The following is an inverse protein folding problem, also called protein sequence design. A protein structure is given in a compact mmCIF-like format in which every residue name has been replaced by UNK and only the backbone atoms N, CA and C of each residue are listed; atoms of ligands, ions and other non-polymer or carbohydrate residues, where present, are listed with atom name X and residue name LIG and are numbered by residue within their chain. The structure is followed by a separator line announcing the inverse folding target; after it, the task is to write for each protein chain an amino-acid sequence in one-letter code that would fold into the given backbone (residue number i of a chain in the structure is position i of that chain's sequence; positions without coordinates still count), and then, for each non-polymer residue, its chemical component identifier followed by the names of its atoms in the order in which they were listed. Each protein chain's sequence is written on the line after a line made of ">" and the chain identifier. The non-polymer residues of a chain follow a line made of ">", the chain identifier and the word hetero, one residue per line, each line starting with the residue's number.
data_IF_243277648660
#
_entry.id   IF_243277648660
#
_cell.length_a   1.000
_cell.length_b   1.000
_cell.length_c   1.000
_cell.angle_alpha   90.00
_cell.angle_beta   90.00
_cell.angle_gamma   90.00
#
_symmetry.space_group_name_H-M   'P 1'
#
loop_
_entity.id
_entity.type
_entity.pdbx_description
1 polymer ?
#
# COMPACT_ATOMS: atom_id res chain seq x y z
N UNK A 1 -53.06 57.83 7.48
CA UNK A 1 -51.60 57.65 6.34
C UNK A 1 -50.66 57.06 7.42
N UNK A 2 -51.30 55.86 7.45
CA UNK A 2 -49.74 55.30 8.24
C UNK A 2 -48.77 53.99 7.08
N UNK A 3 -47.80 54.46 6.78
CA UNK A 3 -46.54 53.69 6.12
C UNK A 3 -45.68 52.30 6.86
N UNK A 4 -45.89 51.22 6.25
CA UNK A 4 -45.27 50.12 7.03
C UNK A 4 -43.69 50.29 6.89
N UNK A 5 -42.61 50.68 7.78
CA UNK A 5 -41.03 50.23 7.66
C UNK A 5 -41.28 48.79 7.22
N UNK A 6 -40.66 48.86 5.90
CA UNK A 6 -39.87 47.39 5.52
C UNK A 6 -38.64 47.07 5.99
N UNK A 7 -38.44 46.08 6.95
CA UNK A 7 -37.04 45.85 7.34
C UNK A 7 -36.52 44.91 6.46
N UNK A 8 -35.54 45.05 5.82
CA UNK A 8 -35.30 44.02 4.94
C UNK A 8 -34.01 43.03 5.99
N UNK A 9 -34.33 42.07 6.44
CA UNK A 9 -33.16 41.35 6.80
C UNK A 9 -32.04 40.91 5.42
N UNK A 10 -31.00 40.64 5.87
CA UNK A 10 -29.99 40.41 4.94
C UNK A 10 -29.35 39.09 5.62
N UNK A 11 -29.85 37.90 4.91
CA UNK A 11 -29.18 36.88 5.69
C UNK A 11 -28.07 36.55 5.40
N UNK A 12 -27.14 36.78 6.19
CA UNK A 12 -25.96 36.39 5.43
C UNK A 12 -25.73 35.12 5.56
N UNK A 13 -25.75 34.58 4.54
CA UNK A 13 -24.92 32.97 4.80
C UNK A 13 -23.58 32.79 5.04
N UNK A 14 -22.96 32.12 6.02
CA UNK A 14 -22.05 31.90 6.22
C UNK A 14 -21.85 30.78 5.27
N UNK A 15 -21.52 30.33 4.74
CA UNK A 15 -20.71 29.49 3.51
C UNK A 15 -19.49 29.28 4.78
N UNK A 16 -19.55 27.86 5.21
CA UNK A 16 -18.34 27.37 6.15
C UNK A 16 -17.34 27.16 5.00
N UNK A 17 -16.48 27.64 5.41
CA UNK A 17 -14.91 27.39 4.47
C UNK A 17 -14.51 25.98 4.89
N UNK A 18 -14.83 25.01 4.08
CA UNK A 18 -14.21 23.49 4.57
C UNK A 18 -12.65 24.11 4.24
N UNK A 19 -12.04 23.94 5.06
CA UNK A 19 -10.39 23.96 5.61
C UNK A 19 -10.67 22.53 5.20
N UNK A 20 -10.08 22.37 4.06
CA UNK A 20 -9.57 21.38 3.80
C UNK A 20 -7.88 21.21 4.27
N UNK A 21 -7.90 19.90 5.29
CA UNK A 21 -6.49 19.55 6.58
C UNK A 21 -5.59 19.09 4.74
N UNK A 22 -4.71 19.56 5.04
CA UNK A 22 -4.13 19.48 3.69
C UNK A 22 -2.78 18.37 5.17
N UNK A 23 -3.15 17.18 4.88
CA UNK A 23 -2.05 16.52 5.30
C UNK A 23 -0.69 16.79 5.05
N UNK A 24 0.30 16.69 5.72
CA UNK A 24 1.80 16.75 4.86
C UNK A 24 2.02 15.47 4.31
N UNK A 25 2.58 15.89 2.55
CA UNK A 25 2.93 14.91 1.68
C UNK A 25 4.28 14.27 2.61
N UNK A 26 4.04 12.80 2.62
CA UNK A 26 4.36 11.67 3.59
C UNK A 26 5.57 11.49 2.35
N UNK A 27 6.71 11.31 2.34
CA UNK A 27 7.88 10.43 1.69
C UNK A 27 8.40 9.48 2.27
N UNK A 28 8.37 8.55 0.91
CA UNK A 28 8.82 6.85 1.45
C UNK A 28 10.38 6.42 0.50
N UNK A 29 10.92 5.77 0.78
CA UNK A 29 11.90 5.18 0.13
C UNK A 29 11.41 3.93 -0.08
N UNK A 30 11.07 3.06 -1.11
CA UNK A 30 10.98 2.09 -1.72
C UNK A 30 11.85 1.35 -2.81
N UNK A 31 11.60 -0.09 -1.84
CA UNK A 31 12.65 -1.33 -2.74
C UNK A 31 12.06 -2.46 -2.57
N UNK A 32 12.56 -3.17 -3.92
CA UNK A 32 12.01 -4.67 -4.21
C UNK A 32 13.02 -5.28 -5.13
N UNK A 33 12.08 -6.90 -4.71
CA UNK A 33 12.90 -7.64 -5.24
C UNK A 33 12.07 -8.83 -5.54
N UNK A 34 11.64 -8.93 -6.68
CA UNK A 34 11.09 -9.79 -7.55
C UNK A 34 11.88 -11.22 -8.02
N UNK A 35 11.51 -12.74 -7.26
CA UNK A 35 12.29 -13.55 -8.04
C UNK A 35 11.08 -14.53 -8.82
N UNK A 36 11.04 -14.84 -10.02
CA UNK A 36 10.05 -15.80 -11.17
C UNK A 36 10.66 -16.94 -11.46
N UNK A 37 10.24 -18.15 -10.75
CA UNK A 37 10.51 -19.01 -11.83
C UNK A 37 9.06 -19.90 -12.60
N UNK A 38 9.61 -20.35 -13.64
CA UNK A 38 8.47 -20.54 -14.44
C UNK A 38 8.77 -22.05 -14.91
N UNK A 39 7.72 -23.33 -15.56
CA UNK A 39 8.07 -24.28 -15.55
C UNK A 39 9.35 -25.42 -14.40
N UNK A 40 9.93 -25.90 -15.46
CA UNK A 40 10.55 -26.85 -14.79
C UNK A 40 12.22 -26.46 -14.80
N UNK A 41 12.25 -24.80 -15.18
CA UNK A 41 13.62 -24.55 -15.18
C UNK A 41 14.37 -24.13 -13.81
N UNK A 42 16.04 -24.57 -13.72
CA UNK A 42 16.58 -24.08 -12.47
C UNK A 42 16.81 -22.74 -12.47
N UNK A 43 16.94 -22.15 -13.79
CA UNK A 43 16.97 -20.22 -13.85
C UNK A 43 15.65 -19.53 -13.26
N UNK A 44 15.92 -18.63 -12.34
CA UNK A 44 14.79 -17.90 -11.78
C UNK A 44 15.42 -16.31 -12.88
N UNK A 45 14.17 -15.74 -13.13
CA UNK A 45 14.12 -14.22 -13.33
C UNK A 45 14.62 -13.45 -12.22
N UNK A 46 15.20 -12.21 -12.31
CA UNK A 46 15.56 -11.37 -10.91
C UNK A 46 15.16 -10.22 -11.40
N UNK A 47 14.31 -9.32 -10.55
CA UNK A 47 14.10 -8.24 -11.21
C UNK A 47 14.32 -7.32 -9.48
N UNK A 48 14.98 -6.28 -9.87
CA UNK A 48 15.33 -5.03 -8.22
C UNK A 48 14.64 -3.93 -8.47
N UNK A 49 14.14 -3.22 -7.83
CA UNK A 49 13.59 -2.28 -7.80
C UNK A 49 13.96 -0.94 -6.77
N UNK A 50 14.36 -0.17 -6.73
CA UNK A 50 14.78 1.42 -5.66
C UNK A 50 13.62 2.61 -6.46
N UNK A 51 13.20 2.89 -5.62
CA UNK A 51 12.91 4.12 -5.59
C UNK A 51 12.51 5.28 -4.16
N UNK A 52 11.10 5.97 -4.97
CA UNK A 52 10.46 6.83 -3.73
C UNK A 52 9.49 6.76 -4.19
N UNK A 53 8.58 7.11 -3.46
CA UNK A 53 7.09 7.37 -3.26
C UNK A 53 6.81 8.88 -2.59
N UNK A 54 6.28 9.53 -3.04
CA UNK A 54 5.36 10.63 -2.66
C UNK A 54 3.87 10.54 -2.01
N UNK A 55 3.46 10.22 -0.89
CA UNK A 55 1.90 9.87 -0.52
C UNK A 55 1.65 11.30 -0.04
N UNK A 56 0.45 11.78 -0.69
CA UNK A 56 -0.49 12.67 -0.57
C UNK A 56 -1.81 12.51 0.29
N UNK A 57 -2.35 12.69 1.43
CA UNK A 57 -3.32 12.63 2.57
C UNK A 57 -4.13 13.69 2.28
N UNK A 58 -5.28 13.54 1.92
CA UNK A 58 -6.72 14.25 1.63
C UNK A 58 -7.94 13.65 2.54
N UNK A 59 -8.58 14.21 3.63
CA UNK A 59 -9.77 13.84 4.34
C UNK A 59 -10.89 15.06 3.91
N UNK A 60 -11.84 14.26 3.94
CA UNK A 60 -12.99 15.20 3.62
C UNK A 60 -14.56 14.68 4.36
N UNK A 61 -15.60 15.02 4.66
CA UNK A 61 -16.86 14.47 4.61
C UNK A 61 -17.29 13.01 4.26
N UNK A 62 -16.56 12.65 2.72
CA UNK A 62 -16.89 11.06 2.25
C UNK A 62 -15.57 10.10 2.90
N UNK A 63 -14.64 10.75 3.43
CA UNK A 63 -13.07 9.61 3.66
C UNK A 63 -12.41 9.93 3.74
N UNK A 64 -11.10 9.16 3.26
CA UNK A 64 -9.62 9.34 3.07
C UNK A 64 -9.66 9.47 1.62
N UNK A 65 -8.85 10.14 0.91
CA UNK A 65 -8.46 10.05 -0.48
C UNK A 65 -6.99 10.22 0.00
N UNK A 66 -6.16 8.83 -0.99
CA UNK A 66 -4.40 8.83 -1.10
C UNK A 66 -3.86 9.22 -2.48
N UNK A 67 -3.14 9.41 -2.65
CA UNK A 67 -2.45 9.82 -3.86
C UNK A 67 -1.11 9.86 -3.49
N UNK A 68 -0.51 8.70 -4.61
CA UNK A 68 0.82 8.32 -4.59
C UNK A 68 1.60 8.73 -5.63
N UNK A 69 2.67 9.97 -6.03
CA UNK A 69 3.65 9.89 -6.81
C UNK A 69 4.55 9.20 -6.77
N UNK A 70 5.24 7.92 -8.02
CA UNK A 70 6.25 6.94 -7.80
C UNK A 70 7.20 7.05 -8.40
N UNK A 71 8.31 7.18 -8.37
CA UNK A 71 9.70 7.73 -9.27
C UNK A 71 10.63 6.04 -8.80
N UNK A 72 10.88 5.25 -9.92
CA UNK A 72 11.46 4.35 -9.10
C UNK A 72 12.85 3.82 -10.53
N UNK A 73 13.63 2.59 -10.12
CA UNK A 73 14.56 2.12 -11.20
C UNK A 73 14.41 0.98 -11.45
N UNK A 74 14.09 0.49 -12.01
CA UNK A 74 14.09 -0.99 -12.34
C UNK A 74 15.01 -1.61 -12.97
N UNK A 75 16.22 -2.66 -12.56
CA UNK A 75 16.73 -3.30 -13.20
C UNK A 75 16.51 -5.04 -12.97
N UNK A 76 16.55 -5.37 -14.45
CA UNK A 76 16.53 -6.82 -14.73
C UNK A 76 17.99 -7.37 -15.98
N UNK A 77 17.52 -8.51 -16.79
CA UNK A 77 18.40 -8.85 -17.48
C UNK A 77 18.25 -8.32 -19.02
N UNK A 78 16.96 -7.36 -19.43
CA UNK A 78 17.47 -5.95 -19.84
C UNK A 78 17.55 -4.86 -20.12
N UNK A 79 18.35 -4.72 -18.17
CA UNK A 79 18.58 -3.38 -18.18
C UNK A 79 18.02 -2.61 -17.15
N UNK A 80 18.85 -1.42 -17.12
CA UNK A 80 18.01 -0.46 -16.35
C UNK A 80 17.24 0.63 -16.38
N UNK A 81 15.57 0.80 -16.15
CA UNK A 81 14.67 1.38 -16.30
C UNK A 81 14.27 2.34 -15.72
N UNK A 82 13.73 3.48 -15.58
CA UNK A 82 13.23 3.77 -14.55
C UNK A 82 11.49 4.32 -14.95
N UNK A 83 11.18 4.17 -14.10
CA UNK A 83 9.28 4.12 -13.82
C UNK A 83 8.58 5.34 -13.25
N UNK A 84 7.76 5.99 -14.19
CA UNK A 84 6.96 6.66 -12.92
C UNK A 84 4.95 6.62 -12.72
N UNK A 85 5.10 6.87 -11.85
CA UNK A 85 3.41 6.10 -11.92
C UNK A 85 2.73 6.93 -10.89
N UNK A 86 1.30 7.32 -10.41
CA UNK A 86 0.80 8.07 -9.70
C UNK A 86 -0.63 7.02 -9.65
N UNK A 87 -0.93 6.54 -8.31
CA UNK A 87 -2.14 6.05 -7.60
C UNK A 87 -2.69 6.42 -7.03
N UNK A 88 -3.98 6.41 -7.41
CA UNK A 88 -5.07 7.23 -6.58
C UNK A 88 -6.00 6.23 -5.54
N UNK A 89 -6.52 6.23 -4.36
CA UNK A 89 -7.14 5.01 -3.64
C UNK A 89 -7.99 5.90 -2.49
N UNK A 90 -9.11 5.84 -2.88
CA UNK A 90 -10.21 6.27 -1.84
C UNK A 90 -10.85 5.47 -0.86
N UNK A 91 -10.62 5.24 0.62
CA UNK A 91 -10.98 5.29 1.33
C UNK A 91 -12.41 5.48 1.88
N UNK A 92 -13.24 5.30 2.03
CA UNK A 92 -14.78 5.43 2.07
C UNK A 92 -14.87 5.64 3.70
N UNK A 93 -16.14 6.20 3.98
CA UNK A 93 -15.85 6.07 5.78
C UNK A 93 -16.97 4.46 5.91
N UNK A 94 -17.53 4.07 5.06
CA UNK A 94 -17.92 2.58 5.25
C UNK A 94 -17.15 1.73 5.41
N UNK A 95 -15.83 1.57 4.89
CA UNK A 95 -14.89 1.11 4.73
C UNK A 95 -14.79 0.62 3.51
N UNK A 96 -15.21 1.09 2.50
CA UNK A 96 -14.89 0.67 1.09
C UNK A 96 -14.09 1.57 0.33
N UNK A 97 -13.33 0.25 -0.08
CA UNK A 97 -11.69 0.95 -0.98
C UNK A 97 -12.30 1.37 -2.50
N UNK A 98 -12.03 2.10 -3.20
CA UNK A 98 -12.03 2.83 -4.64
C UNK A 98 -10.80 3.04 -5.01
N UNK A 99 -10.51 2.14 -5.72
CA UNK A 99 -9.19 2.39 -6.59
C UNK A 99 -9.32 3.28 -7.90
N UNK A 100 -9.01 3.75 -7.87
CA UNK A 100 -9.17 4.49 -8.98
C UNK A 100 -7.57 5.65 -10.16
N UNK A 101 -7.25 4.43 -10.80
CA UNK A 101 -6.26 4.60 -11.53
C UNK A 101 -5.30 3.99 -11.08
N UNK A 102 -4.62 2.89 -11.83
CA UNK A 102 -3.37 1.99 -11.31
C UNK A 102 -2.46 1.64 -12.64
N UNK A 103 -1.59 2.53 -12.73
CA UNK A 103 -0.45 2.43 -13.70
C UNK A 103 0.39 1.93 -13.39
N UNK A 104 0.89 1.03 -11.88
CA UNK A 104 2.36 0.22 -11.67
C UNK A 104 1.88 -0.87 -11.84
N UNK A 105 2.21 -1.73 -12.69
CA UNK A 105 2.51 -2.79 -13.24
C UNK A 105 3.22 -4.11 -11.98
N UNK A 106 4.02 -2.97 -11.37
CA UNK A 106 5.52 -4.11 -10.38
C UNK A 106 4.87 -3.93 -9.60
N UNK A 107 3.73 -3.04 -9.08
CA UNK A 107 3.36 -3.38 -7.26
C UNK A 107 3.88 -2.59 -6.02
N UNK A 108 4.99 -1.71 -6.62
CA UNK A 108 5.95 -1.05 -5.55
C UNK A 108 5.42 -0.27 -4.75
N UNK A 109 3.94 0.47 -5.21
CA UNK A 109 3.19 1.37 -4.25
C UNK A 109 2.97 0.80 -3.06
N UNK A 110 2.85 2.03 -1.41
CA UNK A 110 2.70 1.18 -0.59
C UNK A 110 0.56 1.55 -0.74
N UNK A 111 0.07 1.67 -1.63
CA UNK A 111 -0.80 1.72 -1.45
C UNK A 111 -1.36 0.22 -2.16
N UNK A 112 -0.57 -0.68 -2.85
CA UNK A 112 -0.83 -1.80 -3.37
C UNK A 112 -0.81 -2.63 -2.35
N UNK A 113 -0.17 -2.35 -1.48
CA UNK A 113 -0.20 -3.15 0.34
C UNK A 113 -1.28 -3.66 0.81
N UNK A 114 -1.27 -5.02 1.25
CA UNK A 114 -2.59 -5.10 2.06
C UNK A 114 -3.29 -4.26 3.57
N UNK A 115 -2.04 -3.82 3.79
CA UNK A 115 -2.35 -2.78 4.94
C UNK A 115 -2.37 -1.25 4.99
N UNK A 116 -3.36 -0.76 5.84
CA UNK A 116 -3.85 0.74 5.44
C UNK A 116 -2.34 1.36 5.95
N UNK A 117 -2.19 2.44 4.89
CA UNK A 117 -1.08 3.62 5.12
C UNK A 117 -1.80 4.31 6.41
N UNK A 118 -2.69 4.59 7.20
CA UNK A 118 -3.20 5.16 8.03
C UNK A 118 -4.10 4.55 8.70
N UNK A 119 -3.48 3.89 10.28
CA UNK A 119 -4.71 3.34 10.97
C UNK A 119 -5.71 4.60 11.60
N UNK A 120 -7.23 3.98 11.98
CA UNK A 120 -7.84 4.38 12.59
C UNK A 120 -7.43 4.78 14.42
N UNK A 121 -8.10 5.52 15.07
CA UNK A 121 -7.90 5.41 16.49
C UNK A 121 -8.12 4.16 17.55
N UNK A 122 -9.54 3.62 16.85
CA UNK A 122 -9.81 2.50 17.78
C UNK A 122 -8.43 1.04 17.24
N UNK A 123 -7.88 0.58 15.56
CA UNK A 123 -7.31 -0.21 15.02
C UNK A 123 -5.85 -0.25 16.12
N UNK A 124 -5.63 1.49 16.07
CA UNK A 124 -3.90 1.73 16.65
C UNK A 124 -3.89 1.28 17.97
N UNK A 125 -5.04 1.57 18.78
CA UNK A 125 -5.11 1.13 20.45
C UNK A 125 -5.23 0.00 20.60
N UNK A 126 -5.72 -1.09 19.95
CA UNK A 126 -6.18 -2.39 19.51
C UNK A 126 -4.65 -2.91 19.36
N UNK A 127 -3.78 -2.48 18.48
CA UNK A 127 -2.20 -2.90 17.91
C UNK A 127 -1.56 -2.36 19.34
N UNK A 128 -1.84 -1.35 19.73
CA UNK A 128 -0.74 -1.12 21.58
C UNK A 128 -1.12 -2.23 22.08
N UNK A 129 -2.07 -2.77 22.42
CA UNK A 129 -2.83 -4.02 23.10
C UNK A 129 -2.21 -4.92 23.01
N UNK A 130 -2.11 -5.53 21.38
CA UNK A 130 -2.23 -6.78 21.06
C UNK A 130 -1.33 -7.41 22.22
N UNK A 131 -1.68 -9.00 22.37
CA UNK A 131 -0.99 -9.71 23.63
C UNK A 131 -1.15 -11.27 22.58
N UNK A 132 -0.19 -12.12 22.48
CA UNK A 132 -0.12 -13.15 21.30
C UNK A 132 -0.74 -12.74 20.03
N UNK A 133 -0.91 -13.87 19.96
CA UNK A 133 -1.49 -14.31 18.18
C UNK A 133 -3.06 -13.94 17.97
N UNK A 134 -3.56 -13.09 17.00
CA UNK A 134 -4.84 -12.41 16.64
C UNK A 134 -5.04 -13.05 15.19
N UNK A 135 -5.97 -13.60 14.93
CA UNK A 135 -6.30 -13.61 13.87
C UNK A 135 -7.08 -12.80 12.95
N UNK A 136 -6.66 -12.30 11.59
CA UNK A 136 -7.25 -11.33 11.04
C UNK A 136 -6.85 -11.79 9.70
N UNK A 137 -7.72 -10.98 8.61
CA UNK A 137 -8.30 -11.53 6.93
C UNK A 137 -7.38 -9.77 6.46
N UNK A 138 -6.72 -10.09 5.10
CA UNK A 138 -6.32 -9.36 4.14
C UNK A 138 -6.76 -9.32 3.15
N UNK A 139 -7.03 -8.38 2.50
CA UNK A 139 -7.29 -8.46 0.61
C UNK A 139 -5.78 -8.78 0.27
N UNK A 140 -6.02 -9.98 -1.05
CA UNK A 140 -5.16 -10.24 -1.97
C UNK A 140 -4.62 -9.02 -2.51
N UNK A 141 -3.16 -8.07 -2.30
CA UNK A 141 -2.49 -7.93 -3.08
C UNK A 141 -2.64 -7.64 -4.61
N UNK A 142 -2.74 -9.01 -5.50
CA UNK A 142 -3.18 -9.00 -6.54
C UNK A 142 -4.52 -9.07 -7.20
N UNK A 143 -5.35 -9.02 -5.84
CA UNK A 143 -7.33 -9.04 -6.15
C UNK A 143 -8.09 -10.33 -5.79
N UNK A 144 -8.91 -10.62 -5.96
CA UNK A 144 -10.14 -11.43 -6.42
C UNK A 144 -9.97 -12.19 -5.26
N UNK A 145 -9.09 -12.64 -3.83
CA UNK A 145 -9.40 -13.57 -3.15
C UNK A 145 -8.90 -12.48 -1.60
N UNK A 146 -9.55 -13.59 -0.07
CA UNK A 146 -9.19 -12.99 1.07
C UNK A 146 -7.73 -14.13 1.34
N UNK A 147 -6.99 -13.31 2.05
CA UNK A 147 -5.84 -14.00 2.87
C UNK A 147 -6.39 -14.06 4.31
N UNK A 148 -6.33 -15.59 5.20
CA UNK A 148 -6.60 -15.34 6.53
C UNK A 148 -5.35 -15.65 7.00
N UNK A 149 -4.97 -15.10 8.19
CA UNK A 149 -3.66 -15.48 8.99
C UNK A 149 -3.96 -14.86 10.75
N UNK A 150 -2.38 -14.69 10.35
CA UNK A 150 -2.50 -14.48 12.63
C UNK A 150 -1.62 -12.41 12.42
N UNK A 151 -1.63 -12.09 13.52
CA UNK A 151 -1.03 -10.79 13.71
C UNK A 151 -0.41 -11.26 15.17
N UNK A 152 0.75 -10.56 15.66
CA UNK A 152 1.22 -10.56 16.75
C UNK A 152 1.92 -9.22 16.64
N UNK A 153 2.44 -8.53 18.10
CA UNK A 153 3.26 -7.48 18.27
C UNK A 153 4.10 -7.48 17.74
N UNK A 154 5.15 -6.71 17.25
CA UNK A 154 6.67 -6.83 16.79
C UNK A 154 7.01 -5.92 17.72
N UNK A 155 8.54 -6.02 18.24
CA UNK A 155 9.31 -5.02 19.39
C UNK A 155 8.76 -3.77 19.32
N UNK A 156 8.52 -3.22 20.14
CA UNK A 156 8.32 -1.50 20.26
C UNK A 156 10.23 -1.10 19.81
N UNK A 157 9.68 0.26 19.10
CA UNK A 157 11.18 0.78 18.79
C UNK A 157 10.99 1.92 18.50
N UNK A 158 11.61 2.51 17.21
CA UNK A 158 11.74 3.68 16.79
C UNK A 158 12.09 3.69 15.55
N UNK A 159 11.25 4.24 14.30
CA UNK A 159 11.84 4.14 13.23
C UNK A 159 12.19 5.76 12.75
N UNK A 160 13.39 6.16 12.22
CA UNK A 160 13.73 7.53 12.12
C UNK A 160 13.42 8.67 13.48
N UNK A 161 13.75 7.86 14.45
CA UNK A 161 13.42 8.46 15.83
C UNK A 161 12.03 8.48 16.03
N UNK A 162 11.02 8.12 15.42
CA UNK A 162 9.88 8.11 15.88
C UNK A 162 8.97 7.09 16.58
N UNK A 163 8.19 7.12 17.72
CA UNK A 163 8.00 6.05 18.62
C UNK A 163 6.98 5.20 17.62
N UNK A 164 7.15 3.92 17.48
CA UNK A 164 6.47 3.18 16.82
C UNK A 164 5.55 1.83 17.44
N UNK A 165 4.27 1.55 16.84
CA UNK A 165 4.04 0.61 17.81
C UNK A 165 3.95 -0.69 15.93
N UNK A 166 4.76 -2.20 16.83
CA UNK A 166 5.13 -2.86 15.54
C UNK A 166 3.85 -4.00 15.43
N UNK A 167 3.46 -4.51 14.15
CA UNK A 167 3.13 -5.54 14.02
C UNK A 167 3.50 -6.53 13.14
N UNK A 168 3.28 -7.95 13.76
CA UNK A 168 4.19 -9.08 12.82
C UNK A 168 3.24 -9.82 11.80
N UNK A 169 2.85 -9.80 10.59
CA UNK A 169 1.90 -10.61 10.10
C UNK A 169 2.32 -11.70 9.07
N UNK A 170 1.43 -12.52 8.99
CA UNK A 170 1.84 -13.84 8.12
C UNK A 170 0.17 -14.72 7.92
N UNK A 171 -0.05 -14.48 6.91
CA UNK A 171 -1.38 -15.10 6.23
C UNK A 171 -1.20 -15.50 4.94
N UNK A 172 -2.11 -16.32 4.96
CA UNK A 172 -2.44 -17.96 3.69
C UNK A 172 -3.64 -17.44 2.79
N UNK A 173 -3.47 -17.50 1.78
CA UNK A 173 -4.91 -18.07 0.96
C UNK A 173 -5.00 -18.37 -0.42
N UNK A 174 -5.74 -18.83 -1.16
CA UNK A 174 -5.98 -19.10 -2.29
C UNK A 174 -5.70 -17.61 -3.54
N UNK A 175 -4.86 -17.95 -4.54
CA UNK A 175 -5.25 -16.91 -5.25
C UNK A 175 -5.40 -17.24 -6.92
N UNK A 176 -6.46 -16.31 -7.71
CA UNK A 176 -6.52 -16.54 -8.46
C UNK A 176 -6.70 -15.22 -9.52
N UNK A 177 -5.68 -14.66 -10.18
CA UNK A 177 -5.87 -13.53 -11.26
C UNK A 177 -5.21 -13.57 -12.16
N UNK A 178 -4.33 -12.73 -13.18
CA UNK A 178 -3.27 -12.57 -14.28
C UNK A 178 -1.90 -11.81 -13.61
N UNK A 179 -1.01 -12.14 -14.36
CA UNK A 179 -0.40 -11.05 -14.04
C UNK A 179 0.27 -10.45 -15.10
N UNK A 180 0.67 -9.08 -14.83
CA UNK A 180 0.61 -7.89 -15.80
C UNK A 180 1.48 -8.27 -17.22
N UNK A 181 2.28 -8.94 -16.84
CA UNK A 181 3.15 -9.58 -17.85
C UNK A 181 3.03 -10.76 -18.79
N UNK A 182 1.36 -11.14 -18.80
CA UNK A 182 1.24 -12.27 -18.86
C UNK A 182 -0.70 -11.92 -18.92
N UNK A 183 -1.34 -10.71 -19.23
CA UNK A 183 -2.24 -10.80 -19.39
C UNK A 183 -3.79 -11.85 -20.03
N UNK A 184 -3.06 -12.73 -20.57
CA UNK A 184 -4.26 -13.67 -21.57
C UNK A 184 -3.43 -15.13 -20.71
N UNK A 185 -2.59 -15.02 -19.37
CA UNK A 185 -2.97 -16.52 -18.87
C UNK A 185 -3.47 -16.15 -17.47
N UNK A 186 -4.25 -17.47 -17.00
CA UNK A 186 -4.58 -17.54 -15.50
C UNK A 186 -3.74 -17.98 -14.83
N UNK A 187 -3.12 -17.19 -14.04
CA UNK A 187 -2.54 -17.37 -12.62
C UNK A 187 -3.44 -18.15 -11.26
N UNK A 188 -3.26 -19.40 -10.89
CA UNK A 188 -3.94 -19.94 -10.02
C UNK A 188 -3.09 -20.67 -9.34
N UNK A 189 -3.37 -20.36 -7.46
CA UNK A 189 -2.67 -21.58 -6.70
C UNK A 189 -2.90 -21.40 -5.49
N UNK A 190 -1.36 -20.90 -4.60
CA UNK A 190 -1.41 -20.45 -3.04
C UNK A 190 -0.79 -19.08 -3.04
N UNK A 191 -1.28 -18.33 -2.16
CA UNK A 191 -0.02 -17.01 -1.67
C UNK A 191 -0.06 -16.97 -0.39
N UNK A 192 1.08 -16.95 -0.08
CA UNK A 192 1.81 -16.83 1.58
C UNK A 192 2.50 -15.38 1.34
N UNK A 193 1.90 -14.56 2.87
CA UNK A 193 2.53 -13.82 2.76
C UNK A 193 2.56 -13.36 4.62
N UNK A 194 3.96 -12.68 4.43
CA UNK A 194 4.70 -12.38 6.05
C UNK A 194 5.25 -11.38 5.61
N UNK A 195 5.59 -10.65 6.86
CA UNK A 195 6.18 -9.02 7.19
C UNK A 195 5.81 -8.68 8.60
N UNK A 196 6.44 -7.82 8.27
CA UNK A 196 6.60 -7.00 9.72
C UNK A 196 6.00 -5.33 8.94
N UNK A 197 5.04 -4.55 9.88
CA UNK A 197 4.99 -3.15 9.50
C UNK A 197 4.95 -2.85 11.39
N UNK A 198 5.13 -1.36 10.89
CA UNK A 198 5.31 -0.42 11.67
C UNK A 198 4.56 1.04 11.60
N UNK A 199 4.25 1.38 12.64
CA UNK A 199 3.19 2.15 12.58
C UNK A 199 3.49 3.89 13.48
N UNK A 200 3.40 4.96 13.52
CA UNK A 200 3.34 5.78 14.43
C UNK A 200 2.92 6.10 15.20
N UNK A 201 3.51 6.31 16.56
CA UNK A 201 2.54 6.14 17.93
C UNK A 201 1.83 7.69 17.57
N UNK A 202 1.60 8.76 16.79
CA UNK A 202 1.31 9.94 16.74
C UNK A 202 1.12 9.81 15.40
N UNK A 203 -0.36 9.85 15.00
CA UNK A 203 -1.01 9.76 13.59
C UNK A 203 -1.39 8.92 13.11
N UNK A 204 -0.86 7.71 13.59
CA UNK A 204 -1.06 6.14 13.43
C UNK A 204 -0.71 5.97 12.24
N UNK A 205 0.22 6.71 11.39
CA UNK A 205 0.77 6.33 9.73
C UNK A 205 1.52 5.37 9.70
N UNK A 206 1.93 4.43 8.51
CA UNK A 206 2.70 3.87 8.25
C UNK A 206 4.58 4.43 7.91
N UNK A 207 5.47 3.74 9.24
CA UNK A 207 6.72 4.85 8.67
C UNK A 207 7.38 3.19 8.39
N UNK A 208 7.04 2.49 8.08
CA UNK A 208 7.85 0.82 7.79
C UNK A 208 6.94 0.07 7.47
N UNK A 209 7.34 -0.79 6.44
CA UNK A 209 6.81 -2.15 6.26
C UNK A 209 8.00 -2.81 5.48
N UNK A 210 8.03 -4.37 6.00
CA UNK A 210 8.75 -5.34 5.70
C UNK A 210 7.84 -6.48 5.40
N UNK A 211 8.20 -6.76 3.66
CA UNK A 211 6.68 -7.74 3.46
C UNK A 211 7.36 -8.67 2.24
N UNK A 212 7.33 -10.12 2.43
CA UNK A 212 7.27 -10.80 1.86
C UNK A 212 6.36 -11.51 0.97
N UNK A 213 5.69 -11.74 0.23
CA UNK A 213 4.66 -12.21 -0.61
C UNK A 213 5.70 -14.06 -1.75
N UNK A 214 4.35 -15.03 -1.21
CA UNK A 214 5.09 -16.07 -2.19
C UNK A 214 3.93 -16.69 -2.56
N UNK A 215 3.97 -16.68 -3.90
CA UNK A 215 2.99 -17.21 -5.31
C UNK A 215 3.66 -18.71 -5.57
N UNK A 216 2.46 -19.95 -4.93
CA UNK A 216 2.96 -21.15 -5.42
C UNK A 216 2.02 -21.56 -6.18
N UNK A 217 2.17 -21.79 -7.32
CA UNK A 217 0.90 -22.04 -8.57
C UNK A 217 0.92 -22.33 -9.74
N UNK A 218 -0.28 -22.32 -10.73
CA UNK A 218 0.25 -22.63 -12.35
C UNK A 218 -0.18 -21.45 -12.90
N UNK A 219 0.02 -21.30 -13.80
CA UNK A 219 -0.02 -20.27 -15.13
C UNK A 219 -0.75 -21.09 -16.39
N UNK A 220 -1.76 -20.93 -16.61
CA UNK A 220 -2.29 -21.76 -17.54
C UNK A 220 -2.58 -20.42 -18.43
N UNK A 221 -2.25 -20.89 -20.05
CA UNK A 221 -2.23 -20.10 -20.85
C UNK A 221 -3.23 -21.34 -22.19
N UNK A 222 -4.32 -21.14 -22.46
CA UNK A 222 -5.26 -22.26 -23.56
C UNK A 222 -5.18 -23.21 -22.89
N UNK A 223 -4.93 -24.50 -23.43
CA UNK A 223 -4.50 -25.89 -23.06
C UNK A 223 -3.07 -25.99 -22.37
N UNK A 224 -2.43 -25.21 -22.23
CA UNK A 224 -0.98 -25.07 -21.88
C UNK A 224 -0.97 -25.03 -20.27
N UNK A 225 -0.13 -25.49 -19.40
CA UNK A 225 -0.23 -25.15 -17.71
C UNK A 225 1.03 -25.62 -17.40
N UNK A 226 2.15 -24.59 -16.78
CA UNK A 226 2.98 -24.49 -16.29
C UNK A 226 2.87 -24.29 -14.60
N UNK A 227 4.07 -24.85 -13.75
CA UNK A 227 4.21 -24.55 -12.73
C UNK A 227 4.84 -23.33 -12.29
N UNK A 228 4.38 -22.58 -11.63
CA UNK A 228 5.54 -20.98 -11.31
C UNK A 228 5.23 -20.77 -9.77
N UNK A 229 6.17 -20.74 -9.48
CA UNK A 229 6.83 -19.26 -8.00
C UNK A 229 7.49 -17.67 -8.31
N UNK A 230 6.82 -17.75 -7.83
CA UNK A 230 7.05 -16.20 -7.93
C UNK A 230 7.10 -15.48 -6.22
N UNK A 231 8.34 -14.85 -6.07
CA UNK A 231 8.70 -14.21 -4.85
C UNK A 231 8.33 -12.57 -4.98
N UNK A 232 7.77 -11.79 -4.10
CA UNK A 232 7.88 -10.46 -4.03
C UNK A 232 8.42 -10.30 -2.78
N UNK A 233 9.28 -9.31 -3.10
CA UNK A 233 10.07 -8.56 -1.76
C UNK A 233 10.16 -7.07 -1.72
N UNK A 234 9.56 -6.39 -0.43
CA UNK A 234 9.03 -5.16 -0.27
C UNK A 234 9.91 -4.43 0.67
N UNK A 235 10.14 -3.26 0.22
CA UNK A 235 11.18 -2.50 1.81
C UNK A 235 10.31 -1.03 1.82
N UNK A 236 9.48 -0.82 2.46
CA UNK A 236 9.00 0.89 2.12
C UNK A 236 9.26 1.54 3.81
N UNK A 237 9.98 2.71 3.68
CA UNK A 237 10.46 3.55 4.76
C UNK A 237 10.22 4.98 4.60
N UNK A 238 9.33 5.43 5.60
CA UNK A 238 9.18 6.53 6.04
C UNK A 238 10.52 7.56 5.84
N UNK A 239 10.50 8.80 5.12
CA UNK A 239 12.00 9.12 4.96
C UNK A 239 11.54 10.77 5.11
N UNK A 240 12.68 11.59 6.13
CA UNK A 240 12.55 12.89 6.73
C UNK A 240 13.16 13.94 5.85
N UNK A 241 13.07 13.90 4.46
CA UNK A 241 14.21 14.30 3.70
C UNK A 241 13.74 14.29 1.83
N UNK A 242 14.52 15.45 1.37
CA UNK A 242 13.97 15.83 -0.33
C UNK A 242 15.12 13.91 -0.77
N UNK A 243 14.39 13.07 -1.29
CA UNK A 243 15.07 12.16 -2.13
C UNK A 243 15.95 11.85 -3.18
N UNK A 244 16.11 13.14 -3.75
CA UNK A 244 17.38 13.62 -4.51
C UNK A 244 18.24 13.46 -4.06
N UNK A 245 18.48 13.75 -2.46
CA UNK A 245 19.77 13.47 -1.81
C UNK A 245 20.19 12.11 -1.51
N UNK A 246 19.10 11.45 -1.67
CA UNK A 246 19.57 9.58 -1.00
C UNK A 246 19.66 9.33 -2.19
N UNK A 247 19.38 9.15 -3.14
CA UNK A 247 19.65 8.43 -4.81
C UNK A 247 21.05 8.46 -5.17
N UNK A 248 22.09 9.60 -5.05
CA UNK A 248 23.27 10.25 -4.92
C UNK A 248 24.36 9.58 -4.26
N UNK A 249 24.58 8.71 -3.78
CA UNK A 249 25.41 8.47 -2.28
C UNK A 249 26.12 7.19 -2.16
N UNK A 250 25.76 6.04 -3.52
CA UNK A 250 26.21 4.92 -3.66
C UNK A 250 26.67 4.54 -4.91
#
# INVERSE_FOLDING_TARGET
>A
MQFPLRVAVIAAALIPALTLCALADQLYGVAGEDTYRVGRTVEATHITYRGVERLGIASDSQGHRYVADVNYTRLDESGKATVHGRFVQELLHDGTFEDRGDDDPDFLTILNQPFAVQLDAVTMRDLERLRGMVPFEAASPLGGSRLSGYLRSAPRGKVQGHPCVGVRFKADGPMTGTLPEHPDALLSGTMHMDGTAYYAQTGALLLALDATLTIDGKLQSGNDSVPVRIIYHRTIRATDGDPAMQLGSH
#
